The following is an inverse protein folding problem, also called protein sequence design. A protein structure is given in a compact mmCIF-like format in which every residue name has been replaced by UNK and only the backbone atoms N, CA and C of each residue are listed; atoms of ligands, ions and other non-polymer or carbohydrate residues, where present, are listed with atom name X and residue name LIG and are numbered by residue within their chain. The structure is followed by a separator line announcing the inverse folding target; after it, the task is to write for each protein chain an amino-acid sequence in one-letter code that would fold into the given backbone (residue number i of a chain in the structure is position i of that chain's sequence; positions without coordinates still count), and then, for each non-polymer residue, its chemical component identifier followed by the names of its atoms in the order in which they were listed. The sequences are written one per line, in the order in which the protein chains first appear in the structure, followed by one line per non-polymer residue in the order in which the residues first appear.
data_IF_030459363191
#
_entry.id   IF_030459363191
#
_cell.length_a   1.000
_cell.length_b   1.000
_cell.length_c   1.000
_cell.angle_alpha   90.00
_cell.angle_beta   90.00
_cell.angle_gamma   90.00
#
_symmetry.space_group_name_H-M   'P 1'
#
loop_
_entity.id
_entity.type
_entity.pdbx_description
1 polymer ?
#
# COMPACT_ATOMS: atom_id res chain seq x y z
N UNK A 1 29.94 12.89 -6.52
CA UNK A 1 29.55 11.23 -6.19
C UNK A 1 28.85 10.82 -6.99
N UNK A 2 29.49 9.50 -7.48
CA UNK A 2 27.91 8.74 -8.31
C UNK A 2 27.82 7.33 -7.01
N UNK A 3 27.22 7.30 -6.87
CA UNK A 3 27.03 6.10 -6.20
C UNK A 3 26.70 4.93 -6.83
N UNK A 4 27.38 4.28 -6.96
CA UNK A 4 28.12 3.01 -8.44
C UNK A 4 27.18 1.86 -7.44
N UNK A 5 26.37 1.57 -7.06
CA UNK A 5 26.27 0.10 -6.31
C UNK A 5 24.79 0.18 -6.11
N UNK A 6 23.78 -1.12 -6.09
CA UNK A 6 23.05 -1.27 -5.91
C UNK A 6 22.64 -1.22 -4.02
N UNK A 7 21.31 -0.91 -3.99
CA UNK A 7 21.40 -1.07 -2.22
C UNK A 7 19.89 -1.90 -1.97
N UNK A 8 19.86 -2.47 -0.98
CA UNK A 8 18.47 -3.48 -1.46
C UNK A 8 17.27 -2.29 -0.77
N UNK A 9 16.38 -2.74 -0.97
CA UNK A 9 14.63 -2.03 -0.56
C UNK A 9 15.23 -2.04 1.22
N UNK A 10 15.30 -1.35 2.20
CA UNK A 10 14.93 -0.98 3.18
C UNK A 10 13.68 -0.25 3.58
N UNK A 11 12.41 -0.41 4.65
CA UNK A 11 11.57 0.04 4.74
C UNK A 11 11.47 1.53 6.28
N UNK A 12 11.50 2.48 5.87
CA UNK A 12 11.74 3.25 7.08
C UNK A 12 10.08 3.21 7.94
N UNK A 13 10.74 2.91 9.59
CA UNK A 13 9.51 2.24 9.75
C UNK A 13 8.98 3.47 10.53
N UNK A 14 10.08 4.42 10.84
CA UNK A 14 9.52 5.56 11.35
C UNK A 14 8.54 6.91 10.14
N UNK A 15 8.52 6.59 9.39
CA UNK A 15 8.05 7.11 8.10
C UNK A 15 6.24 6.17 7.39
N UNK A 16 6.27 4.94 8.07
CA UNK A 16 5.55 3.93 7.94
C UNK A 16 4.49 3.57 8.80
N UNK A 17 3.25 3.07 8.71
CA UNK A 17 2.21 2.83 9.61
C UNK A 17 2.71 1.83 10.40
N UNK A 18 2.52 2.05 11.47
CA UNK A 18 2.43 0.79 12.79
C UNK A 18 0.97 -0.05 12.64
N UNK A 19 0.77 -1.13 13.38
CA UNK A 19 -0.56 -1.55 13.49
C UNK A 19 -1.17 -0.09 13.51
N UNK A 20 -2.91 -0.73 13.08
CA UNK A 20 -3.54 0.24 13.62
C UNK A 20 -4.81 -0.56 13.58
N UNK A 21 -5.53 0.29 14.55
CA UNK A 21 -6.85 0.09 14.69
C UNK A 21 -8.24 1.26 14.03
N UNK A 22 -9.57 0.41 13.47
CA UNK A 22 -10.03 1.53 12.59
C UNK A 22 -11.46 0.95 13.20
N UNK A 23 -12.49 1.74 13.55
CA UNK A 23 -13.56 1.48 13.56
C UNK A 23 -14.70 1.12 12.54
N UNK A 24 -15.39 0.40 12.52
CA UNK A 24 -16.26 -0.79 11.51
C UNK A 24 -17.06 0.65 11.10
N UNK A 25 -16.77 0.51 9.34
CA UNK A 25 -17.41 1.72 9.03
C UNK A 25 -16.78 2.87 8.28
N UNK A 26 -15.77 3.15 8.96
CA UNK A 26 -14.50 3.98 8.84
C UNK A 26 -13.71 3.37 7.75
N UNK A 27 -12.80 4.67 7.34
CA UNK A 27 -11.21 4.01 6.21
C UNK A 27 -10.03 3.99 7.02
N UNK A 28 -9.43 2.66 6.73
CA UNK A 28 -8.40 2.73 6.99
C UNK A 28 -7.13 2.96 6.01
N UNK A 29 -5.93 3.91 6.30
CA UNK A 29 -4.87 4.25 4.74
C UNK A 29 -3.91 3.48 5.84
N UNK A 30 -3.14 2.68 4.86
CA UNK A 30 -1.65 2.12 5.42
C UNK A 30 -1.01 2.83 4.38
N UNK A 31 0.31 3.12 5.19
CA UNK A 31 1.50 4.09 4.76
C UNK A 31 2.33 3.15 4.07
N UNK A 32 3.43 2.70 3.69
CA UNK A 32 4.99 2.42 3.46
C UNK A 32 5.35 3.61 2.77
N UNK A 33 6.88 3.58 3.33
CA UNK A 33 8.15 4.63 3.25
C UNK A 33 9.60 3.33 2.43
N UNK A 34 10.25 2.93 1.56
CA UNK A 34 11.22 2.40 1.46
C UNK A 34 12.07 3.08 0.53
N UNK A 35 13.21 3.26 1.36
CA UNK A 35 14.28 3.45 0.63
C UNK A 35 15.46 2.39 -0.51
N UNK A 36 16.35 2.56 -1.30
CA UNK A 36 17.02 1.29 -1.66
C UNK A 36 17.57 2.36 -3.36
N UNK A 37 18.52 1.43 -4.11
CA UNK A 37 18.75 1.77 -5.30
C UNK A 37 19.03 0.58 -6.24
N UNK A 38 18.27 0.51 -7.12
CA UNK A 38 17.65 1.42 -8.22
C UNK A 38 16.54 1.91 -7.12
N UNK A 39 15.21 2.66 -6.95
CA UNK A 39 14.00 3.27 -5.72
C UNK A 39 12.93 2.10 -5.63
N UNK A 40 13.11 1.32 -4.73
CA UNK A 40 12.14 0.78 -4.97
C UNK A 40 10.65 0.50 -5.03
N UNK A 41 10.27 -0.64 -5.96
CA UNK A 41 8.64 -0.52 -6.08
C UNK A 41 7.62 -1.28 -4.55
N UNK A 42 7.19 -0.29 -4.42
CA UNK A 42 6.22 -1.04 -3.24
C UNK A 42 4.68 -1.59 -3.66
N UNK A 43 4.16 -2.95 -3.25
CA UNK A 43 3.46 -3.35 -3.53
C UNK A 43 2.30 -3.78 -2.31
N UNK A 44 1.28 -3.61 -1.61
CA UNK A 44 0.38 -4.27 -0.99
C UNK A 44 0.42 -6.18 -1.46
N UNK A 45 -0.31 -6.49 -0.57
CA UNK A 45 -0.56 -8.03 -0.23
C UNK A 45 -1.34 -8.18 1.49
N UNK A 46 -2.24 -9.05 1.00
CA UNK A 46 -2.75 -9.27 2.35
C UNK A 46 -2.07 -10.41 3.12
N UNK A 47 -2.32 -10.68 4.27
CA UNK A 47 -1.07 -12.16 5.28
C UNK A 47 -1.67 -13.22 4.43
N UNK A 48 -2.54 -13.82 3.82
CA UNK A 48 -3.13 -14.71 3.18
C UNK A 48 -2.40 -14.62 1.78
N UNK A 49 -1.85 -14.15 1.12
CA UNK A 49 -0.79 -13.88 0.06
C UNK A 49 -1.92 -13.40 -0.67
N UNK A 50 -3.29 -13.31 -0.96
CA UNK A 50 -4.25 -12.66 -2.04
C UNK A 50 -3.47 -11.08 -2.13
N UNK A 51 -3.86 -10.14 -3.27
CA UNK A 51 -3.95 -8.87 -3.89
C UNK A 51 -4.80 -8.25 -3.02
N UNK A 52 -4.42 -7.20 -2.77
CA UNK A 52 -6.37 -6.36 -2.03
C UNK A 52 -6.81 -6.01 -3.06
N UNK A 53 -7.72 -6.25 -3.07
CA UNK A 53 -9.09 -5.78 -3.79
C UNK A 53 -9.40 -4.37 -4.01
N UNK A 54 -8.32 -3.74 -5.21
CA UNK A 54 -8.78 -2.49 -5.65
C UNK A 54 -10.23 -2.53 -6.36
N UNK A 55 -11.35 -2.15 -5.42
CA UNK A 55 -12.36 -1.71 -5.95
C UNK A 55 -12.72 -0.93 -7.23
N UNK A 56 -12.67 -1.14 -8.48
CA UNK A 56 -12.67 0.03 -9.28
C UNK A 56 -13.89 0.43 -9.17
N UNK A 57 -13.96 1.92 -9.16
CA UNK A 57 -14.80 2.98 -8.60
C UNK A 57 -16.36 2.72 -9.41
N UNK A 58 -16.65 1.44 -10.45
CA UNK A 58 -17.57 1.66 -10.86
C UNK A 58 -18.54 0.32 -10.75
N UNK A 59 -19.09 0.23 -9.74
CA UNK A 59 -19.99 -0.48 -9.48
C UNK A 59 -20.98 -0.09 -8.23
N UNK A 60 -21.12 1.00 -7.97
CA UNK A 60 -21.80 1.74 -7.12
C UNK A 60 -23.55 2.60 -8.36
N UNK A 61 -23.20 2.08 -9.30
CA UNK A 61 -24.24 2.70 -10.38
C UNK A 61 -25.31 1.89 -10.98
N UNK A 62 -25.43 0.64 -10.50
CA UNK A 62 -26.35 -0.25 -11.00
C UNK A 62 -27.17 -0.88 -10.15
N UNK A 63 -27.69 -0.17 -8.88
CA UNK A 63 -29.15 -0.18 -8.72
C UNK A 63 -30.17 1.16 -8.03
N UNK A 64 -29.52 2.01 -9.34
CA UNK A 64 -30.78 2.77 -9.17
C UNK A 64 -31.22 3.15 -10.94
N UNK A 65 -32.28 1.97 -11.38
CA UNK A 65 -32.89 2.01 -12.56
C UNK A 65 -33.57 1.28 -13.38
N UNK A 66 -34.56 0.51 -12.63
CA UNK A 66 -35.59 0.24 -13.57
C UNK A 66 -36.81 -0.82 -12.46
#
# INVERSE_FOLDING_TARGET
MKQTGSVPPDIINEESSADIAVQEGEDATIVCKAVGHPTPRVTWKREDGEYMLLRKPQSRELIRGK
#
